data_IF_813549098753
#
_entry.id   IF_813549098753
#
_cell.length_a   1.000
_cell.length_b   1.000
_cell.length_c   1.000
_cell.angle_alpha   90.00
_cell.angle_beta   90.00
_cell.angle_gamma   90.00
#
_symmetry.space_group_name_H-M   'P 1'
#
loop_
_entity.id
_entity.type
_entity.pdbx_description
1 polymer ?
#
# COMPACT_ATOMS: atom_id res chain seq x y z
N UNK A 1 16.28 12.09 21.62
CA UNK A 1 17.74 12.83 20.71
C UNK A 1 18.91 11.79 20.65
N UNK A 2 18.24 11.05 19.12
CA UNK A 2 19.14 9.39 19.06
C UNK A 2 20.90 10.07 19.05
N UNK A 3 21.40 9.12 19.84
CA UNK A 3 23.01 8.82 19.20
C UNK A 3 23.16 8.62 18.19
N UNK A 4 23.48 9.56 17.01
CA UNK A 4 23.48 8.92 15.36
C UNK A 4 25.13 8.41 15.82
N UNK A 5 25.46 7.22 15.91
CA UNK A 5 27.02 6.71 16.11
C UNK A 5 27.07 7.01 14.38
N UNK A 6 28.26 7.68 13.79
CA UNK A 6 29.04 7.81 12.78
C UNK A 6 29.33 6.38 11.95
N UNK A 7 29.12 6.15 11.05
CA UNK A 7 29.88 5.03 10.04
C UNK A 7 31.28 5.15 10.63
N UNK A 8 31.85 5.99 9.86
CA UNK A 8 33.61 6.05 10.93
C UNK A 8 34.02 5.65 12.46
N UNK A 9 32.60 5.92 13.26
CA UNK A 9 32.64 5.73 14.91
C UNK A 9 32.93 4.20 14.80
N UNK A 10 31.71 3.43 14.05
CA UNK A 10 31.28 2.16 14.11
C UNK A 10 32.73 1.33 13.52
N UNK A 11 33.52 1.98 12.47
CA UNK A 11 35.50 1.05 11.53
C UNK A 11 35.90 1.24 12.84
N UNK A 12 36.03 2.43 13.52
CA UNK A 12 37.31 2.44 14.87
C UNK A 12 36.83 1.23 15.64
N UNK A 13 35.77 1.07 16.19
CA UNK A 13 35.22 0.53 16.91
C UNK A 13 35.55 -1.35 16.72
N UNK A 14 35.22 -1.25 15.71
CA UNK A 14 35.52 -3.01 14.77
C UNK A 14 36.63 -3.32 15.22
N UNK A 15 37.90 -1.85 14.19
CA UNK A 15 39.34 -2.48 14.19
C UNK A 15 39.67 -2.69 15.67
N UNK A 16 38.97 -2.26 16.86
CA UNK A 16 39.69 -2.63 18.06
C UNK A 16 39.19 -3.73 18.59
N UNK A 17 38.25 -4.44 17.79
CA UNK A 17 37.74 -6.27 18.18
C UNK A 17 38.82 -7.30 17.14
N UNK A 18 38.97 -7.98 18.40
CA UNK A 18 39.83 -9.36 18.02
C UNK A 18 39.13 -10.01 16.43
N UNK A 19 39.91 -10.52 15.39
CA UNK A 19 39.65 -11.03 14.08
C UNK A 19 38.12 -11.84 13.72
N UNK A 20 38.18 -12.44 15.33
CA UNK A 20 37.03 -13.30 14.85
C UNK A 20 35.61 -12.64 15.64
N UNK A 21 35.72 -11.63 16.11
CA UNK A 21 34.66 -11.19 16.76
C UNK A 21 34.39 -10.05 15.52
N UNK A 22 35.43 -9.43 14.47
CA UNK A 22 34.84 -8.82 13.42
C UNK A 22 34.16 -9.36 12.45
N UNK A 23 34.49 -10.91 12.56
CA UNK A 23 33.91 -11.52 11.37
C UNK A 23 32.49 -11.88 11.95
N UNK A 24 32.29 -12.22 12.99
CA UNK A 24 30.80 -11.96 13.91
C UNK A 24 30.01 -11.08 13.53
N UNK A 25 30.65 -10.01 14.14
CA UNK A 25 30.18 -8.94 13.88
C UNK A 25 29.34 -8.60 12.03
N UNK A 26 30.24 -8.90 11.31
CA UNK A 26 29.96 -9.07 9.74
C UNK A 26 28.66 -9.58 9.51
N UNK A 27 28.98 -11.02 10.06
CA UNK A 27 27.95 -12.28 9.62
C UNK A 27 26.44 -11.34 10.23
N UNK A 28 26.43 -11.23 11.47
CA UNK A 28 24.86 -10.06 12.38
C UNK A 28 24.99 -9.34 11.64
N UNK A 29 25.36 -8.46 11.58
CA UNK A 29 25.18 -7.35 10.22
C UNK A 29 24.62 -7.68 8.85
N UNK A 30 25.21 -8.76 8.37
CA UNK A 30 24.68 -9.02 6.67
C UNK A 30 23.39 -9.92 6.73
N UNK A 31 23.10 -10.72 8.35
CA UNK A 31 22.23 -11.47 8.13
C UNK A 31 20.73 -10.58 8.91
N UNK A 32 20.86 -9.19 9.47
CA UNK A 32 20.03 -7.99 9.74
C UNK A 32 19.14 -7.27 8.45
N UNK A 33 20.85 -6.88 7.78
CA UNK A 33 20.10 -6.54 6.73
C UNK A 33 19.45 -7.26 5.64
N UNK A 34 19.75 -8.53 5.10
CA UNK A 34 18.78 -9.74 4.71
C UNK A 34 17.71 -9.61 5.58
N UNK A 35 17.29 -9.65 6.63
CA UNK A 35 16.28 -9.94 7.10
C UNK A 35 15.15 -8.33 6.80
N UNK A 36 15.82 -7.60 6.59
CA UNK A 36 15.06 -6.52 6.82
C UNK A 36 15.07 -6.19 5.09
N UNK A 37 15.91 -6.06 3.92
CA UNK A 37 15.44 -6.44 2.86
C UNK A 37 14.58 -7.51 2.48
N UNK A 38 14.23 -9.02 3.15
CA UNK A 38 13.54 -9.61 2.74
C UNK A 38 11.91 -8.79 2.80
N UNK A 39 12.01 -8.07 4.18
CA UNK A 39 10.64 -7.46 5.15
C UNK A 39 10.48 -6.84 3.80
N UNK A 40 11.03 -6.05 3.96
CA UNK A 40 10.56 -4.27 2.38
C UNK A 40 10.24 -5.22 1.15
N UNK A 41 10.81 -6.07 0.50
CA UNK A 41 10.36 -6.19 -0.52
C UNK A 41 8.92 -7.20 -0.56
N UNK A 42 8.66 -8.42 0.55
CA UNK A 42 7.47 -8.34 1.06
C UNK A 42 6.39 -7.41 1.00
N UNK A 43 6.79 -6.36 1.27
CA UNK A 43 5.42 -5.42 2.23
C UNK A 43 5.68 -4.44 0.61
N UNK A 44 6.82 -4.35 -0.31
CA UNK A 44 6.22 -4.02 -1.58
C UNK A 44 5.33 -4.51 -2.58
N UNK A 45 5.66 -5.84 -2.47
CA UNK A 45 4.74 -7.15 -3.48
C UNK A 45 3.54 -6.67 -2.96
N UNK A 46 2.86 -6.78 -1.73
CA UNK A 46 1.73 -7.04 -0.45
C UNK A 46 1.16 -5.00 -0.98
N UNK A 47 1.95 -4.42 -1.38
CA UNK A 47 1.48 -2.71 -2.05
C UNK A 47 1.50 -3.03 -3.54
N UNK A 48 2.06 -3.76 -4.53
CA UNK A 48 1.74 -3.72 -5.51
C UNK A 48 0.02 -4.51 -5.78
N UNK A 49 0.45 -5.73 -5.22
CA UNK A 49 -0.71 -6.73 -5.28
C UNK A 49 -2.24 -6.16 -5.02
N UNK A 50 -2.28 -4.98 -3.77
CA UNK A 50 -3.11 -4.21 -3.35
C UNK A 50 -3.79 -3.21 -4.26
N UNK A 51 -2.48 -2.63 -5.01
CA UNK A 51 -2.59 -1.81 -6.23
C UNK A 51 -3.21 -2.56 -7.51
N UNK A 52 -3.06 -3.64 -7.64
CA UNK A 52 -4.02 -4.39 -8.92
C UNK A 52 -5.05 -4.45 -8.47
N UNK A 53 -5.62 -4.78 -7.32
CA UNK A 53 -7.05 -5.31 -6.98
C UNK A 53 -7.95 -3.99 -7.01
N UNK A 54 -7.22 -2.78 -6.61
CA UNK A 54 -7.84 -1.97 -6.52
C UNK A 54 -8.53 -1.07 -7.61
N UNK A 55 -7.31 -1.48 -8.98
CA UNK A 55 -7.69 -1.08 -10.16
C UNK A 55 -8.20 -1.56 -11.13
N UNK A 56 -8.73 -3.22 -10.54
CA UNK A 56 -9.64 -4.24 -11.40
C UNK A 56 -11.14 -4.09 -10.75
N UNK A 57 -10.98 -3.43 -9.64
CA UNK A 57 -12.07 -2.95 -8.81
C UNK A 57 -12.56 -1.62 -9.70
N UNK A 58 -11.55 -0.75 -9.58
CA UNK A 58 -12.10 0.56 -10.46
C UNK A 58 -12.70 0.54 -11.57
N UNK A 59 -12.01 -0.57 -12.50
CA UNK A 59 -12.16 -0.82 -13.75
C UNK A 59 -13.96 -1.50 -14.06
N UNK A 60 -14.23 -2.31 -13.11
CA UNK A 60 -15.06 -2.99 -12.91
C UNK A 60 -16.47 -1.68 -12.93
N UNK A 61 -15.99 -0.57 -11.78
CA UNK A 61 -16.93 0.21 -11.59
C UNK A 61 -17.17 1.23 -13.00
N UNK A 62 -15.95 1.57 -13.53
CA UNK A 62 -16.55 1.88 -14.17
C UNK A 62 -17.25 1.49 -16.21
N UNK A 63 -17.17 0.30 -16.16
CA UNK A 63 -17.92 -0.61 -16.80
C UNK A 63 -19.35 -0.72 -16.69
N UNK A 64 -19.74 -0.96 -14.93
CA UNK A 64 -20.60 -0.58 -14.72
C UNK A 64 -21.40 0.84 -15.06
N UNK A 65 -20.87 2.29 -14.14
CA UNK A 65 -21.16 3.24 -14.96
C UNK A 65 -21.38 3.62 -16.44
N UNK A 66 -20.47 2.77 -17.17
CA UNK A 66 -21.04 2.76 -18.65
C UNK A 66 -22.05 2.18 -19.24
N UNK A 67 -22.24 1.17 -18.24
CA UNK A 67 -23.18 0.07 -18.65
C UNK A 67 -24.57 0.79 -18.37
N UNK A 68 -24.85 2.22 -17.25
CA UNK A 68 -25.85 2.46 -17.38
C UNK A 68 -25.96 3.65 -18.34
N UNK A 69 -26.99 3.36 -19.32
CA UNK A 69 -27.27 4.17 -20.47
C UNK A 69 -28.74 4.67 -19.61
N UNK A 70 -28.52 6.42 -19.89
CA UNK A 70 -29.30 7.08 -19.38
C UNK A 70 -29.25 8.97 -18.88
N UNK A 71 -29.76 10.05 -19.05
CA UNK A 71 -29.70 10.83 -17.89
C UNK A 71 -30.68 10.35 -17.01
N UNK A 72 -30.44 9.71 -15.80
CA UNK A 72 -31.29 9.80 -15.10
C UNK A 72 -31.90 11.16 -14.39
N UNK A 73 -32.82 11.72 -14.67
CA UNK A 73 -33.41 13.00 -13.96
C UNK A 73 -34.53 12.16 -12.88
N UNK A 74 -33.38 11.71 -11.42
CA UNK A 74 -34.45 10.87 -10.69
C UNK A 74 -35.66 12.35 -9.97
N UNK A 75 -35.22 13.17 -10.43
CA UNK A 75 -36.48 14.65 -9.56
C UNK A 75 -37.69 14.72 -10.50
N UNK A 76 -37.30 14.23 -11.49
CA UNK A 76 -38.50 14.11 -12.82
C UNK A 76 -39.16 12.95 -12.38
N UNK A 77 -38.54 11.71 -12.33
CA UNK A 77 -38.84 10.35 -12.76
C UNK A 77 -39.77 10.32 -11.13
N UNK A 78 -39.23 10.80 -9.78
CA UNK A 78 -40.08 11.19 -8.41
C UNK A 78 -41.17 11.84 -8.58
N UNK A 79 -41.19 13.09 -9.43
CA UNK A 79 -42.37 13.78 -9.23
C UNK A 79 -43.47 12.85 -10.36
N UNK A 80 -43.30 12.40 -11.41
CA UNK A 80 -44.00 11.49 -12.03
C UNK A 80 -44.40 10.52 -11.38
N UNK A 81 -43.90 10.16 -10.15
CA UNK A 81 -44.71 8.85 -9.65
C UNK A 81 -45.66 9.17 -8.45
N UNK A 82 -45.12 10.73 -8.26
CA UNK A 82 -46.05 11.32 -7.11
C UNK A 82 -47.57 11.38 -7.82
N UNK A 83 -47.14 12.53 -9.20
CA UNK A 83 -48.34 12.71 -9.82
C UNK A 83 -49.35 11.41 -10.53
N UNK A 84 -48.89 10.28 -11.10
CA UNK A 84 -49.38 9.16 -10.86
C UNK A 84 -50.04 8.62 -9.70
N UNK A 85 -49.24 8.61 -8.59
CA UNK A 85 -50.43 7.96 -7.21
C UNK A 85 -51.16 9.16 -7.18
N UNK A 86 -51.18 10.39 -7.28
CA UNK A 86 -52.54 11.72 -6.79
C UNK A 86 -53.80 11.21 -7.83
N UNK A 87 -53.41 11.02 -9.35
CA UNK A 87 -54.44 10.60 -10.11
C UNK A 87 -55.31 9.40 -10.12
N UNK A 88 -54.86 8.59 -9.39
CA UNK A 88 -55.11 6.78 -9.04
C UNK A 88 -56.03 6.94 -7.30
N UNK A 89 -56.34 7.99 -6.96
CA UNK A 89 -57.45 8.52 -6.06
C UNK A 89 -58.16 9.11 -6.45
#
# INVERSE_FOLDING_TARGET
MGNKVTLAQVEELATKLPRRQQLRLVARVSEQLSASAAMERRRKKAVQKRVAEVKEWLAECDAVAESIEGKFDSAADIRQIREDRTNRL
#
